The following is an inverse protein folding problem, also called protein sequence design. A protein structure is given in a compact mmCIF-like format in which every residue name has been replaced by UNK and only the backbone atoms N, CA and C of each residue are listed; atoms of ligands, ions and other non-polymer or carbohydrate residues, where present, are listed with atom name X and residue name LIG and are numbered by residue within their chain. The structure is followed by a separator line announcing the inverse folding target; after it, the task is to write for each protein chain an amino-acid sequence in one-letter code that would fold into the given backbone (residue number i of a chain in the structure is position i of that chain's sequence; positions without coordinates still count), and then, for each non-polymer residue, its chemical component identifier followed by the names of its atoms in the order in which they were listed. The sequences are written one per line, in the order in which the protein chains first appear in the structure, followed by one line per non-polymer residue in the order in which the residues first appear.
data_IF_278639484731
#
_entry.id   IF_278639484731
#
_cell.length_a   1.000
_cell.length_b   1.000
_cell.length_c   1.000
_cell.angle_alpha   90.00
_cell.angle_beta   90.00
_cell.angle_gamma   90.00
#
_symmetry.space_group_name_H-M   'P 1'
#
loop_
_entity.id
_entity.type
_entity.pdbx_description
1 polymer ?
#
# COMPACT_ATOMS: atom_id res chain seq x y z
N UNK A 1 1.94 -25.18 5.34
CA UNK A 1 1.98 -24.39 4.11
C UNK A 1 2.09 -23.15 4.60
N UNK A 2 3.17 -22.31 3.72
CA UNK A 2 3.51 -21.18 3.56
C UNK A 2 2.14 -19.91 3.49
N UNK A 3 2.61 -19.41 4.82
CA UNK A 3 1.41 -18.18 4.74
C UNK A 3 1.73 -16.64 3.90
N UNK A 4 0.94 -16.51 3.06
CA UNK A 4 1.73 -15.45 2.28
C UNK A 4 0.55 -13.97 2.59
N UNK A 5 1.52 -13.01 2.74
CA UNK A 5 0.22 -11.64 2.56
C UNK A 5 0.69 -10.65 1.74
N UNK A 6 -0.03 -10.31 0.65
CA UNK A 6 0.15 -9.06 0.07
C UNK A 6 -0.38 -7.36 0.19
N UNK A 7 0.87 -7.16 0.13
CA UNK A 7 1.11 -5.27 0.92
C UNK A 7 1.41 -4.27 0.26
N UNK A 8 0.49 -3.52 0.35
CA UNK A 8 0.30 -1.97 -0.40
C UNK A 8 1.34 -1.37 -0.22
N UNK A 9 2.61 -1.75 -1.19
CA UNK A 9 4.02 -1.04 -0.59
C UNK A 9 4.01 0.41 -1.49
N UNK A 10 4.74 1.07 -0.80
CA UNK A 10 5.41 2.54 -1.50
C UNK A 10 6.63 2.35 -1.35
N UNK A 11 7.35 1.78 -0.47
CA UNK A 11 8.59 2.19 0.06
C UNK A 11 8.79 3.03 1.01
N UNK A 12 7.94 3.71 1.44
CA UNK A 12 7.86 4.87 2.14
C UNK A 12 8.07 3.85 3.96
N UNK A 13 8.55 4.93 4.75
CA UNK A 13 8.58 4.44 6.27
C UNK A 13 7.37 3.43 6.72
N UNK A 14 6.15 3.78 6.76
CA UNK A 14 4.89 2.99 7.11
C UNK A 14 5.02 1.44 6.45
N UNK A 15 5.20 1.41 5.26
CA UNK A 15 4.81 0.16 4.36
C UNK A 15 6.26 -0.70 4.72
N UNK A 16 7.55 0.44 4.48
CA UNK A 16 9.04 -0.52 4.66
C UNK A 16 8.75 -1.31 6.27
N UNK A 17 8.34 -0.40 7.31
CA UNK A 17 7.87 -1.48 8.90
C UNK A 17 6.41 -2.20 8.70
N UNK A 18 6.24 -2.18 8.26
CA UNK A 18 5.20 -2.97 7.72
C UNK A 18 5.61 -4.67 7.30
N UNK A 19 6.77 -4.84 6.87
CA UNK A 19 7.34 -5.93 6.16
C UNK A 19 7.79 -6.82 7.28
N UNK A 20 8.36 -6.32 8.29
CA UNK A 20 9.49 -7.28 9.39
C UNK A 20 8.30 -7.52 10.46
N UNK A 21 7.27 -6.55 10.42
CA UNK A 21 5.89 -6.65 11.47
C UNK A 21 5.13 -7.62 10.94
N UNK A 22 4.39 -7.81 9.50
CA UNK A 22 3.75 -8.56 9.30
C UNK A 22 4.46 -10.33 9.43
N UNK A 23 5.64 -10.41 9.49
CA UNK A 23 6.54 -11.76 9.53
C UNK A 23 6.25 -11.61 11.29
N UNK A 24 6.89 -10.84 12.08
CA UNK A 24 7.20 -11.48 13.17
C UNK A 24 5.76 -11.31 14.46
N UNK A 25 5.01 -10.01 13.98
CA UNK A 25 4.17 -10.50 15.22
C UNK A 25 2.73 -10.72 14.18
N UNK A 26 2.55 -11.20 13.14
CA UNK A 26 1.19 -11.42 12.17
C UNK A 26 1.67 -13.19 12.04
N UNK A 27 2.46 -13.64 12.06
CA UNK A 27 3.49 -14.90 11.43
C UNK A 27 2.93 -15.42 10.32
N UNK A 28 3.13 -14.28 9.03
CA UNK A 28 3.36 -14.16 7.76
C UNK A 28 4.55 -14.89 7.37
N UNK A 29 4.89 -15.69 6.38
CA UNK A 29 6.06 -16.75 6.18
C UNK A 29 6.70 -15.54 5.16
N UNK A 30 5.82 -14.91 4.14
CA UNK A 30 6.42 -14.31 2.90
C UNK A 30 5.62 -13.09 2.70
N UNK A 31 5.91 -11.91 2.75
CA UNK A 31 5.08 -10.65 2.41
C UNK A 31 5.63 -10.56 0.73
N UNK A 32 4.70 -10.07 0.82
CA UNK A 32 4.73 -9.22 -1.03
C UNK A 32 4.77 -7.90 -1.02
N UNK A 33 5.41 -6.91 -1.56
CA UNK A 33 4.96 -5.99 -2.11
C UNK A 33 4.20 -5.79 -3.28
N UNK A 34 3.53 -4.73 -3.21
CA UNK A 34 2.58 -4.47 -4.67
C UNK A 34 2.53 -2.70 -5.00
N UNK A 35 3.26 -2.82 -5.67
CA UNK A 35 3.05 -1.14 -6.35
C UNK A 35 2.23 -0.89 -7.32
N UNK A 36 1.58 -0.11 -7.21
CA UNK A 36 0.63 0.08 -8.54
C UNK A 36 0.40 1.94 -9.32
N UNK A 37 0.91 1.80 -10.82
CA UNK A 37 1.36 2.56 -10.97
C UNK A 37 -0.29 3.34 -11.85
N UNK A 38 -0.63 4.21 -11.37
CA UNK A 38 -1.58 5.29 -11.60
C UNK A 38 -1.33 6.69 -12.45
N UNK A 39 -0.17 6.64 -12.76
CA UNK A 39 0.26 7.77 -13.58
C UNK A 39 0.76 8.84 -12.68
N UNK A 40 1.59 8.62 -11.34
CA UNK A 40 2.38 9.30 -10.32
C UNK A 40 4.04 9.27 -11.15
N UNK A 41 4.68 10.29 -10.67
CA UNK A 41 6.30 10.58 -11.31
C UNK A 41 6.97 9.47 -10.93
N UNK A 42 7.75 8.99 -11.84
CA UNK A 42 8.68 8.09 -11.97
C UNK A 42 9.71 7.67 -10.89
N UNK A 43 10.31 8.65 -10.44
CA UNK A 43 11.09 8.58 -9.06
C UNK A 43 10.49 7.94 -8.10
N UNK A 44 8.70 7.55 -7.69
CA UNK A 44 8.27 6.72 -6.21
C UNK A 44 8.19 5.54 -6.64
N UNK A 45 8.29 5.62 -8.14
CA UNK A 45 8.29 3.52 -8.38
C UNK A 45 10.09 3.11 -8.33
N UNK A 46 10.85 3.93 -8.55
CA UNK A 46 12.27 3.98 -8.33
C UNK A 46 12.64 3.30 -6.52
N UNK A 47 12.22 4.53 -5.93
CA UNK A 47 12.34 4.41 -4.08
C UNK A 47 11.45 3.65 -3.74
N UNK A 48 10.58 2.74 -4.29
CA UNK A 48 10.00 1.69 -4.44
C UNK A 48 10.55 0.29 -4.15
N UNK A 49 11.50 0.68 -5.39
CA UNK A 49 11.97 -0.65 -6.08
C UNK A 49 13.28 -0.78 -5.14
N UNK A 50 14.27 0.32 -5.14
CA UNK A 50 15.54 0.28 -4.52
C UNK A 50 15.08 -0.16 -2.66
N UNK A 51 13.66 -0.03 -2.52
CA UNK A 51 13.66 -0.07 -0.83
C UNK A 51 13.11 -1.70 -0.77
N UNK A 52 12.47 -2.11 -1.61
CA UNK A 52 12.28 -3.75 -1.73
C UNK A 52 13.46 -4.31 -2.16
N UNK A 53 14.31 -4.18 -3.04
CA UNK A 53 15.58 -4.46 -3.34
C UNK A 53 16.57 -4.75 -1.95
N UNK A 54 16.38 -3.67 -1.23
CA UNK A 54 17.56 -3.62 0.16
C UNK A 54 16.72 -4.82 1.33
N UNK A 55 15.34 -4.78 0.86
CA UNK A 55 14.64 -5.68 1.81
C UNK A 55 14.62 -7.31 1.58
N UNK A 56 15.12 -7.67 0.28
CA UNK A 56 14.71 -8.61 -0.11
C UNK A 56 13.64 -9.27 -0.28
N UNK A 57 12.61 -8.23 -0.61
CA UNK A 57 11.21 -8.22 -0.54
C UNK A 57 10.52 -8.79 -2.36
N UNK A 58 10.27 -9.54 -1.87
CA UNK A 58 8.93 -9.97 -3.37
C UNK A 58 8.55 -8.60 -3.90
N UNK A 59 8.81 -8.32 -4.99
CA UNK A 59 8.21 -6.98 -5.84
C UNK A 59 7.54 -6.89 -6.68
N UNK A 60 6.03 -6.59 -6.92
CA UNK A 60 5.35 -6.51 -8.41
C UNK A 60 4.85 -5.12 -8.24
N UNK A 61 5.36 -4.95 -9.70
CA UNK A 61 4.48 -3.03 -10.06
C UNK A 61 3.58 -3.65 -10.85
N UNK A 62 2.50 -3.14 -11.02
CA UNK A 62 1.21 -2.88 -11.56
C UNK A 62 0.69 -2.17 -12.68
N UNK A 63 0.37 -2.16 -13.51
CA UNK A 63 -0.02 -0.63 -14.40
C UNK A 63 -1.38 -0.63 -14.25
N UNK A 64 -1.82 0.25 -13.93
CA UNK A 64 -3.26 0.57 -13.70
C UNK A 64 -3.71 2.11 -14.22
N UNK A 65 -2.94 2.65 -15.09
CA UNK A 65 -2.98 3.93 -15.40
C UNK A 65 -4.15 3.95 -16.70
N UNK A 66 -4.76 3.02 -17.57
CA UNK A 66 -5.35 2.79 -18.35
C UNK A 66 -7.04 3.21 -17.63
N UNK A 67 -7.19 1.90 -16.17
CA UNK A 67 -8.51 1.47 -15.92
C UNK A 67 -8.54 3.45 -14.67
N UNK A 68 -7.90 4.11 -14.49
CA UNK A 68 -7.63 4.87 -13.68
C UNK A 68 -8.05 6.30 -14.76
N UNK A 69 -7.67 5.94 -15.93
CA UNK A 69 -7.36 7.60 -17.07
C UNK A 69 -9.03 6.78 -17.21
N UNK A 70 -9.50 5.92 -17.59
CA UNK A 70 -11.06 5.94 -17.72
C UNK A 70 -11.98 6.35 -17.04
N UNK A 71 -11.86 6.03 -15.58
CA UNK A 71 -12.40 6.29 -14.57
C UNK A 71 -12.62 8.16 -13.93
N UNK A 72 -11.14 8.64 -14.71
CA UNK A 72 -11.42 9.96 -14.59
C UNK A 72 -12.11 10.66 -15.50
N UNK A 73 -11.96 10.06 -16.60
CA UNK A 73 -13.69 11.07 -17.73
C UNK A 73 -14.65 10.96 -17.39
N UNK A 74 -15.03 9.58 -16.45
CA UNK A 74 -16.41 9.20 -16.11
C UNK A 74 -16.48 10.35 -15.05
N UNK A 75 -15.69 10.29 -13.87
CA UNK A 75 -15.61 11.93 -12.95
C UNK A 75 -15.65 13.06 -13.42
N UNK A 76 -15.48 13.23 -14.72
CA UNK A 76 -15.49 14.64 -15.49
C UNK A 76 -17.02 14.80 -15.91
N UNK A 77 -17.45 13.82 -16.72
CA UNK A 77 -18.45 13.56 -17.30
C UNK A 77 -19.59 13.70 -16.15
N UNK A 78 -19.66 12.93 -14.67
CA UNK A 78 -20.38 13.07 -13.74
C UNK A 78 -20.20 14.52 -13.16
N UNK A 79 -19.59 15.24 -13.06
CA UNK A 79 -19.25 16.67 -12.34
C UNK A 79 -18.57 16.09 -10.92
N UNK A 80 -18.00 15.34 -10.86
CA UNK A 80 -17.41 14.70 -9.79
C UNK A 80 -16.28 15.39 -8.49
N UNK A 81 -16.74 16.42 -8.05
CA UNK A 81 -16.08 17.43 -7.68
C UNK A 81 -16.43 17.15 -5.85
N UNK A 82 -15.54 17.64 -4.95
CA UNK A 82 -16.17 18.62 -3.56
C UNK A 82 -16.05 19.57 -3.31
N UNK A 83 -16.47 20.26 -3.37
CA UNK A 83 -16.49 21.76 -3.23
C UNK A 83 -14.98 22.67 -4.21
N UNK A 84 -14.74 22.25 -5.74
CA UNK A 84 -14.27 22.59 -6.45
C UNK A 84 -13.01 21.56 -6.14
N UNK A 85 -12.80 20.64 -5.35
CA UNK A 85 -11.74 19.76 -5.15
C UNK A 85 -11.75 18.63 -6.02
N UNK A 86 -11.03 18.26 -7.35
CA UNK A 86 -10.95 17.15 -7.33
C UNK A 86 -10.52 15.90 -7.28
N UNK A 87 -11.80 15.10 -7.19
CA UNK A 87 -11.66 13.80 -6.45
C UNK A 87 -10.59 12.73 -6.85
N UNK A 88 -9.80 13.22 -7.27
CA UNK A 88 -8.40 11.86 -7.67
C UNK A 88 -8.02 11.31 -7.36
N UNK A 89 -7.69 11.41 -5.96
CA UNK A 89 -6.55 10.77 -5.04
C UNK A 89 -7.95 9.50 -4.49
N UNK A 90 -9.41 9.82 -4.32
CA UNK A 90 -10.42 9.39 -4.14
C UNK A 90 -11.04 8.05 -4.86
N UNK A 91 -10.40 8.37 -6.34
CA UNK A 91 -10.94 8.22 -7.82
C UNK A 91 -9.51 6.40 -7.39
N UNK A 92 -8.00 7.19 -7.35
CA UNK A 92 -7.20 6.32 -7.31
C UNK A 92 -7.25 5.16 -6.72
N UNK A 93 -7.58 5.20 -5.28
CA UNK A 93 -7.31 4.23 -4.15
C UNK A 93 -8.19 3.05 -4.53
N UNK A 94 -9.33 2.77 -5.03
CA UNK A 94 -9.95 1.73 -5.15
C UNK A 94 -9.62 1.09 -6.31
N UNK A 95 -9.37 1.84 -8.08
CA UNK A 95 -8.15 1.26 -8.75
C UNK A 95 -7.20 0.20 -8.09
N UNK A 96 -6.35 0.92 -7.10
CA UNK A 96 -5.12 0.61 -6.68
C UNK A 96 -5.39 -0.83 -5.62
N UNK A 97 -6.48 -0.56 -4.69
CA UNK A 97 -7.04 -1.57 -4.09
C UNK A 97 -7.05 -2.73 -4.83
N UNK A 98 -7.91 -2.82 -6.21
CA UNK A 98 -8.56 -4.43 -6.70
C UNK A 98 -7.30 -4.30 -7.76
N UNK A 99 -5.91 -3.78 -7.75
CA UNK A 99 -5.04 -4.80 -8.32
C UNK A 99 -4.11 -5.08 -7.95
N UNK A 100 -4.10 -4.58 -6.26
CA UNK A 100 -3.19 -5.09 -5.59
C UNK A 100 -4.41 -6.63 -4.78
N UNK A 101 -5.24 -6.72 -4.98
CA UNK A 101 -6.64 -7.91 -4.42
C UNK A 101 -6.08 -8.86 -5.88
N UNK A 102 -5.78 -8.57 -6.68
CA UNK A 102 -5.56 -9.06 -8.32
C UNK A 102 -4.67 -10.37 -7.98
N UNK A 103 -3.64 -9.45 -7.26
CA UNK A 103 -2.05 -9.59 -6.98
C UNK A 103 -1.84 -11.00 -5.99
N UNK A 104 -2.49 -10.54 -4.76
CA UNK A 104 -2.90 -11.11 -3.88
C UNK A 104 -3.47 -12.90 -4.04
N UNK A 105 -4.18 -12.58 -4.81
CA UNK A 105 -5.33 -13.82 -5.27
C UNK A 105 -4.07 -14.92 -6.72
N UNK A 106 -3.90 -14.01 -7.33
CA UNK A 106 -2.93 -14.58 -8.07
C UNK A 106 -1.62 -15.34 -7.50
N UNK A 107 -0.82 -14.51 -6.43
CA UNK A 107 0.11 -15.10 -5.89
C UNK A 107 -0.30 -16.79 -4.75
N UNK A 108 -1.94 -16.55 -4.21
CA UNK A 108 -2.51 -17.50 -3.24
C UNK A 108 -1.59 -16.80 -2.31
N UNK A 109 -1.87 -15.75 -2.10
CA UNK A 109 -2.01 -15.36 -0.28
C UNK A 109 -3.29 -15.36 0.36
N UNK A 110 -2.80 -15.21 1.87
CA UNK A 110 -4.06 -15.59 2.87
C UNK A 110 -4.13 -14.42 3.27
N UNK A 111 -3.80 -13.39 3.41
CA UNK A 111 -3.62 -11.85 3.49
C UNK A 111 -3.70 -11.20 2.38
N UNK A 112 -3.85 -9.82 3.15
CA UNK A 112 -3.90 -8.30 2.66
C UNK A 112 -3.75 -7.13 3.54
N UNK A 113 -2.68 -6.28 3.11
CA UNK A 113 -2.21 -5.22 4.27
C UNK A 113 -1.87 -3.76 3.52
N UNK A 114 -2.12 -2.91 4.66
CA UNK A 114 -1.63 -1.76 3.89
C UNK A 114 -1.30 -1.25 5.21
N UNK A 115 -0.29 0.31 5.12
CA UNK A 115 0.50 0.51 5.95
C UNK A 115 -0.40 2.18 6.43
N UNK A 116 -1.64 2.26 6.36
CA UNK A 116 -2.68 3.49 6.62
C UNK A 116 -2.47 3.55 7.79
N UNK A 117 -2.82 4.63 8.46
CA UNK A 117 -3.09 4.94 10.01
C UNK A 117 -4.08 5.38 9.86
N UNK A 118 -5.12 5.20 11.10
CA UNK A 118 -6.89 5.21 11.42
C UNK A 118 -7.00 6.83 11.13
N UNK A 119 -6.36 7.61 10.94
CA UNK A 119 -6.89 9.24 10.19
C UNK A 119 -7.16 9.69 9.57
N UNK A 120 -7.04 8.47 8.24
CA UNK A 120 -7.42 9.51 7.24
C UNK A 120 -8.54 8.28 6.12
N UNK A 121 -8.52 8.75 5.11
CA UNK A 121 -9.82 7.87 4.62
C UNK A 121 -9.58 6.65 3.74
N UNK A 122 -8.22 7.06 3.35
CA UNK A 122 -7.73 5.52 2.38
C UNK A 122 -7.46 4.42 2.53
N UNK A 123 -7.25 3.83 3.99
CA UNK A 123 -7.81 2.74 5.11
C UNK A 123 -9.35 2.16 4.22
N UNK A 124 -10.13 3.12 4.76
CA UNK A 124 -12.17 2.97 4.17
C UNK A 124 -12.09 2.29 2.49
N UNK A 125 -11.00 3.38 1.82
CA UNK A 125 -11.22 2.93 0.43
C UNK A 125 -10.30 1.80 0.05
N UNK A 126 -9.44 1.78 0.94
CA UNK A 126 -8.62 0.15 0.72
C UNK A 126 -9.38 -1.30 0.79
N UNK A 127 -10.28 -1.14 2.10
CA UNK A 127 -10.78 -2.00 2.70
C UNK A 127 -12.34 -2.51 2.17
N UNK A 128 -12.80 -0.90 1.66
CA UNK A 128 -14.03 -1.10 0.66
C UNK A 128 -14.07 -2.40 -0.09
N UNK A 129 -12.96 -2.20 -0.96
CA UNK A 129 -12.68 -3.02 -2.14
C UNK A 129 -12.35 -4.35 -1.63
N UNK A 130 -11.23 -4.76 -0.60
CA UNK A 130 -10.95 -6.04 -0.18
C UNK A 130 -11.42 -6.51 0.70
N UNK A 131 -12.19 -6.24 1.44
CA UNK A 131 -13.70 -7.32 2.18
C UNK A 131 -14.67 -7.63 1.66
N UNK A 132 -14.82 -7.37 0.01
CA UNK A 132 -15.23 -8.59 -0.50
C UNK A 132 -14.51 -9.54 -1.26
N UNK A 133 -13.65 -9.81 -0.92
CA UNK A 133 -12.63 -11.39 -0.88
C UNK A 133 -13.05 -11.65 0.19
N UNK A 134 -12.07 -13.15 0.54
CA UNK A 134 -12.13 -14.16 1.54
C UNK A 134 -10.68 -13.86 2.05
N UNK A 135 -9.74 -13.14 1.77
CA UNK A 135 -8.61 -12.44 2.68
C UNK A 135 -8.56 -11.90 3.70
N UNK A 136 -7.76 -12.30 4.94
CA UNK A 136 -7.85 -11.74 5.31
C UNK A 136 -7.22 -10.24 5.48
N UNK A 137 -7.74 -8.93 5.99
CA UNK A 137 -7.56 -7.74 5.53
C UNK A 137 -6.84 -7.20 7.30
N UNK A 138 -5.43 -6.65 6.71
CA UNK A 138 -4.50 -6.08 8.14
C UNK A 138 -4.05 -4.63 7.82
N UNK A 139 -3.89 -4.17 8.80
CA UNK A 139 -3.93 -2.77 9.09
C UNK A 139 -2.83 -2.49 10.26
N UNK A 140 -1.59 -3.08 10.13
CA UNK A 140 -0.37 -3.05 11.21
C UNK A 140 -0.31 -1.95 11.96
N UNK A 141 0.17 -0.55 11.37
CA UNK A 141 0.09 0.57 11.71
C UNK A 141 -1.33 1.09 12.54
N UNK A 142 -2.47 0.83 11.74
CA UNK A 142 -3.74 1.11 12.78
C UNK A 142 -3.89 -0.10 13.99
N UNK A 143 -3.56 -0.68 13.39
CA UNK A 143 -3.77 -1.74 14.79
C UNK A 143 -2.68 -2.06 16.47
N UNK A 144 -1.55 -1.53 15.96
CA UNK A 144 -0.92 -1.68 16.48
C UNK A 144 -0.41 -0.10 17.20
N UNK A 145 -1.32 0.92 16.51
CA UNK A 145 -1.12 1.83 17.25
C UNK A 145 0.18 2.80 17.08
N UNK A 146 1.17 2.50 15.96
CA UNK A 146 2.36 2.89 15.89
C UNK A 146 1.98 4.55 14.97
N UNK A 147 3.52 5.13 16.27
CA UNK A 147 3.54 6.33 16.29
C UNK A 147 4.76 6.74 15.01
N UNK A 148 4.94 8.09 14.47
CA UNK A 148 5.88 8.30 13.32
C UNK A 148 7.19 8.09 14.20
N UNK A 149 7.44 8.22 15.53
CA UNK A 149 8.51 8.27 16.33
C UNK A 149 8.94 6.16 16.59
N UNK A 150 8.00 5.98 17.18
CA UNK A 150 7.90 4.46 17.23
C UNK A 150 8.42 3.86 16.02
N UNK A 151 7.85 4.39 14.89
CA UNK A 151 8.27 3.51 13.39
C UNK A 151 10.39 4.37 12.74
N UNK A 152 10.39 5.11 13.61
CA UNK A 152 11.59 5.52 13.38
C UNK A 152 12.21 4.78 13.77
N UNK A 153 12.29 4.68 15.34
CA UNK A 153 13.33 3.93 16.13
C UNK A 153 13.30 2.40 15.92
N UNK A 154 12.24 1.62 15.52
CA UNK A 154 12.38 0.26 14.72
C UNK A 154 12.78 0.37 13.62
N UNK A 155 12.90 0.77 12.66
CA UNK A 155 13.66 1.16 11.76
C UNK A 155 15.05 1.00 11.73
N UNK A 156 15.42 1.72 12.67
CA UNK A 156 17.11 2.19 12.95
C UNK A 156 17.39 1.39 13.64
N UNK A 157 16.13 0.63 14.39
CA UNK A 157 17.15 -0.57 14.98
C UNK A 157 17.44 -1.40 14.43
N UNK A 158 16.56 -2.28 13.19
CA UNK A 158 16.49 -3.02 12.54
C UNK A 158 17.59 -2.68 11.33
N UNK A 159 17.89 -1.54 11.16
CA UNK A 159 18.51 -1.37 10.29
C UNK A 159 17.82 -0.95 8.36
N UNK A 160 16.41 -0.80 8.94
CA UNK A 160 16.11 -0.82 7.67
C UNK A 160 15.99 0.29 6.65
N UNK A 161 16.17 -0.08 5.33
CA UNK A 161 16.62 0.79 3.87
C UNK A 161 15.13 2.37 4.18
N UNK A 162 14.86 3.08 5.40
CA UNK A 162 14.31 4.32 5.24
C UNK A 162 15.16 5.15 4.52
N UNK A 163 14.51 6.12 3.66
CA UNK A 163 15.04 7.31 3.43
C UNK A 163 15.57 8.22 4.56
N UNK A 164 16.40 9.16 4.76
CA UNK A 164 16.09 9.80 5.83
C UNK A 164 15.73 11.24 4.76
N UNK A 165 14.39 11.54 4.97
CA UNK A 165 14.19 12.95 3.85
C UNK A 165 13.10 13.00 3.32
N UNK A 166 12.15 11.87 3.75
CA UNK A 166 10.08 12.61 3.06
C UNK A 166 9.71 12.93 4.68
N UNK A 167 9.95 14.26 4.73
CA UNK A 167 8.74 14.79 5.88
C UNK A 167 7.74 15.30 4.98
N UNK A 168 6.58 14.40 5.20
CA UNK A 168 5.47 14.41 4.68
C UNK A 168 4.65 15.45 5.05
N UNK A 169 4.27 16.71 3.96
CA UNK A 169 3.65 17.61 3.97
C UNK A 169 2.44 17.30 4.43
#
# INVERSE_FOLDING_TARGET
MTKRVALAFSGGLDTTVCVPVLEEEYGYDEVIGVTVDVGQPAEEFEEARETAEALDLEHHVVEAKEEFVDLCFDAVRANADYQGYPLGTALARPVIAKAILRVAQEEGCDGIAHGCTGKGNDQLRFEAVWRASDLEVIAPVREMGMTRDWEIEYAAERNLPVQAGNEGT
#
